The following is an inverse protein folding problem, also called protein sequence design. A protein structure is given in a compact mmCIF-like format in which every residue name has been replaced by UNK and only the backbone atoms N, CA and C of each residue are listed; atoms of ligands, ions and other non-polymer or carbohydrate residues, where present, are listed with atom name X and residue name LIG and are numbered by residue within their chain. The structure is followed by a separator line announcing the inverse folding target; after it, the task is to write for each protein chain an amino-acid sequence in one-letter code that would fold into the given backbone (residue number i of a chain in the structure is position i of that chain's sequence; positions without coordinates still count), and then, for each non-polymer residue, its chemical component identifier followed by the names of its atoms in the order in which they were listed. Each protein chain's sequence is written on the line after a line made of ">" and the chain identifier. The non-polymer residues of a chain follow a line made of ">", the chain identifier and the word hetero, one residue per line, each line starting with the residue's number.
data_IF_165084654235
#
_entry.id   IF_165084654235
#
_cell.length_a   1.000
_cell.length_b   1.000
_cell.length_c   1.000
_cell.angle_alpha   90.00
_cell.angle_beta   90.00
_cell.angle_gamma   90.00
#
_symmetry.space_group_name_H-M   'P 1'
#
loop_
_entity.id
_entity.type
_entity.pdbx_description
1 polymer ?
#
# COMPACT_ATOMS: atom_id res chain seq x y z
N UNK A 1 31.98 43.07 -53.89
CA UNK A 1 32.17 42.16 -55.26
C UNK A 1 32.08 40.69 -55.04
N UNK A 2 31.67 40.41 -56.87
CA UNK A 2 31.44 38.76 -57.15
C UNK A 2 32.42 38.83 -57.60
N UNK A 3 33.49 37.12 -56.95
CA UNK A 3 34.55 36.29 -57.71
C UNK A 3 34.06 35.78 -58.33
N UNK A 4 34.10 35.64 -59.71
CA UNK A 4 33.93 34.51 -60.62
C UNK A 4 35.20 33.62 -60.37
N UNK A 5 34.34 32.25 -60.39
CA UNK A 5 35.32 30.93 -60.53
C UNK A 5 35.15 30.74 -61.87
N UNK A 6 36.65 30.48 -62.32
CA UNK A 6 36.66 30.02 -63.99
C UNK A 6 36.96 28.30 -63.71
N UNK A 7 37.25 27.97 -62.63
CA UNK A 7 38.27 26.18 -62.98
C UNK A 7 37.00 25.69 -62.18
N UNK A 8 37.08 24.38 -62.96
CA UNK A 8 35.89 23.35 -62.27
C UNK A 8 36.15 22.66 -60.53
N UNK A 9 35.82 22.80 -59.98
CA UNK A 9 35.69 22.56 -58.56
C UNK A 9 35.71 21.17 -58.82
N UNK A 10 36.90 20.43 -57.94
CA UNK A 10 36.81 18.74 -58.14
C UNK A 10 36.78 17.90 -56.94
N UNK A 11 36.80 18.75 -55.70
CA UNK A 11 36.45 18.33 -54.31
C UNK A 11 36.11 19.77 -53.67
N UNK A 12 34.52 19.44 -53.11
CA UNK A 12 34.40 20.25 -51.66
C UNK A 12 34.53 19.57 -50.44
N UNK A 13 34.17 19.81 -49.39
CA UNK A 13 34.07 19.56 -48.07
C UNK A 13 33.39 20.58 -47.09
N UNK A 14 32.13 19.92 -47.38
CA UNK A 14 31.08 20.90 -46.50
C UNK A 14 31.94 20.57 -44.55
N UNK A 15 32.20 21.53 -43.98
CA UNK A 15 32.77 21.61 -42.45
C UNK A 15 31.34 21.44 -42.16
N UNK A 16 31.50 20.27 -41.22
CA UNK A 16 30.25 19.70 -40.91
C UNK A 16 29.96 20.47 -39.27
N UNK A 17 28.84 21.08 -38.91
CA UNK A 17 28.96 21.63 -37.53
C UNK A 17 29.24 20.31 -36.58
N UNK A 18 30.19 20.75 -36.16
CA UNK A 18 30.89 20.09 -34.45
C UNK A 18 29.33 20.07 -33.52
N UNK A 19 28.98 18.99 -33.86
CA UNK A 19 28.34 18.58 -32.70
C UNK A 19 28.62 19.00 -31.08
N UNK A 20 28.87 20.27 -30.63
CA UNK A 20 29.16 20.31 -29.16
C UNK A 20 27.75 19.74 -28.16
N UNK A 21 28.30 18.67 -27.94
CA UNK A 21 27.68 17.61 -26.92
C UNK A 21 27.12 18.54 -25.62
N UNK A 22 26.25 18.98 -25.83
CA UNK A 22 25.80 19.45 -24.93
C UNK A 22 25.74 18.74 -23.53
N UNK A 23 26.22 19.42 -22.56
CA UNK A 23 26.37 18.68 -21.12
C UNK A 23 25.61 17.69 -21.18
N UNK A 24 25.42 16.64 -20.81
CA UNK A 24 24.57 15.92 -20.11
C UNK A 24 24.53 16.45 -18.78
N UNK A 25 23.48 16.97 -18.20
CA UNK A 25 23.42 17.12 -16.67
C UNK A 25 23.74 16.05 -15.82
N UNK A 26 24.31 15.94 -14.94
CA UNK A 26 24.47 15.11 -14.01
C UNK A 26 23.53 14.12 -13.46
N UNK A 27 23.47 13.09 -13.94
CA UNK A 27 22.11 12.32 -13.27
C UNK A 27 22.37 12.27 -11.89
N UNK A 28 21.12 12.62 -11.19
CA UNK A 28 21.05 12.96 -9.77
C UNK A 28 21.13 11.02 -9.55
N UNK A 29 22.22 11.09 -8.25
CA UNK A 29 22.19 9.80 -8.00
C UNK A 29 21.95 9.75 -6.54
N UNK A 30 20.71 9.06 -6.33
CA UNK A 30 20.28 8.90 -4.57
C UNK A 30 19.24 7.95 -4.43
N UNK A 31 19.14 7.13 -3.03
CA UNK A 31 18.03 5.85 -3.05
C UNK A 31 17.03 6.24 -2.99
N UNK A 32 16.06 5.16 -3.54
CA UNK A 32 14.80 5.16 -3.75
C UNK A 32 13.78 6.12 -2.45
N UNK A 33 13.38 6.88 -2.47
CA UNK A 33 12.51 7.60 -1.03
C UNK A 33 11.65 6.46 -0.48
N UNK A 34 11.44 5.33 -0.93
CA UNK A 34 10.15 4.55 -0.38
C UNK A 34 11.71 3.59 0.84
N UNK A 35 12.91 3.55 0.27
CA UNK A 35 14.12 3.05 1.06
C UNK A 35 14.67 3.71 2.19
N UNK A 36 14.18 5.10 2.03
CA UNK A 36 15.26 5.99 2.74
C UNK A 36 14.75 5.86 4.09
N UNK A 37 15.85 5.76 5.05
CA UNK A 37 15.53 5.35 6.25
C UNK A 37 14.87 6.83 7.59
N UNK A 38 14.27 6.80 7.99
CA UNK A 38 13.47 7.82 8.46
C UNK A 38 14.46 7.90 10.50
N UNK A 39 15.25 7.92 10.89
CA UNK A 39 16.40 7.89 11.73
C UNK A 39 14.98 8.49 13.15
N UNK A 40 14.55 9.30 12.93
CA UNK A 40 13.80 9.78 14.05
C UNK A 40 12.37 10.45 13.34
N UNK A 41 11.21 10.36 14.16
CA UNK A 41 9.89 11.68 13.61
C UNK A 41 10.08 12.73 13.85
N UNK A 42 9.86 13.70 12.92
CA UNK A 42 10.07 14.88 12.98
C UNK A 42 9.49 15.79 14.08
N UNK A 43 10.06 16.72 14.78
CA UNK A 43 9.24 17.50 15.49
C UNK A 43 8.25 18.63 14.85
N UNK A 44 7.11 18.90 15.59
CA UNK A 44 5.93 19.28 14.71
C UNK A 44 4.40 18.78 14.31
N UNK A 45 3.88 19.42 13.58
CA UNK A 45 2.87 18.61 13.05
C UNK A 45 2.36 17.89 11.90
N UNK A 46 2.12 16.72 11.99
CA UNK A 46 1.81 15.73 10.96
C UNK A 46 0.97 15.81 10.19
N UNK A 47 0.91 15.28 8.75
CA UNK A 47 -1.22 15.32 8.41
C UNK A 47 -0.87 13.72 9.01
N UNK A 48 -1.93 13.55 9.42
CA UNK A 48 -2.57 12.24 10.01
C UNK A 48 -3.84 12.01 9.73
N UNK A 49 -4.58 10.90 9.30
CA UNK A 49 -5.69 10.07 9.27
C UNK A 49 -6.11 9.43 10.64
N UNK A 50 -7.18 9.81 11.23
CA UNK A 50 -7.69 9.13 11.98
C UNK A 50 -9.20 7.81 11.65
N UNK A 51 -8.93 6.64 12.09
CA UNK A 51 -10.16 5.98 11.60
C UNK A 51 -10.79 5.43 12.50
N UNK A 52 -12.12 5.44 13.29
CA UNK A 52 -12.66 4.16 14.11
C UNK A 52 -12.60 2.99 13.65
N UNK A 53 -11.79 1.97 13.79
CA UNK A 53 -12.27 0.40 13.70
C UNK A 53 -13.29 -0.39 14.46
N UNK A 54 -14.22 -0.85 14.20
CA UNK A 54 -15.78 -1.81 14.66
C UNK A 54 -15.22 -2.97 13.99
N UNK A 55 -15.13 -3.61 15.15
CA UNK A 55 -14.62 -5.78 14.63
C UNK A 55 -15.62 -6.65 15.94
N UNK A 56 -15.51 -7.28 15.84
CA UNK A 56 -16.21 -8.50 16.42
C UNK A 56 -15.60 -9.54 17.05
N UNK A 57 -15.75 -9.63 18.05
CA UNK A 57 -14.89 -10.95 18.93
C UNK A 57 -16.06 -11.73 19.52
N UNK A 58 -15.47 -13.17 19.78
CA UNK A 58 -16.29 -13.72 20.87
C UNK A 58 -16.96 -13.36 22.11
N UNK A 59 -16.06 -12.58 22.53
CA UNK A 59 -16.45 -11.10 23.86
C UNK A 59 -17.67 -10.69 23.36
N UNK A 60 -17.59 -10.13 21.97
CA UNK A 60 -19.05 -9.03 21.43
C UNK A 60 -18.14 -8.29 20.55
N UNK A 61 -18.99 -7.12 20.37
CA UNK A 61 -18.79 -5.83 19.81
C UNK A 61 -17.48 -4.92 19.79
N UNK A 62 -16.43 -4.73 19.88
CA UNK A 62 -15.17 -3.93 20.25
C UNK A 62 -15.15 -2.80 18.91
N UNK A 63 -14.26 -1.32 19.59
CA UNK A 63 -14.03 -0.56 19.21
C UNK A 63 -12.81 0.11 19.33
N UNK A 64 -11.83 0.43 18.66
CA UNK A 64 -11.01 1.52 18.78
C UNK A 64 -10.75 2.85 17.82
N UNK A 65 -9.53 3.46 17.95
CA UNK A 65 -9.51 4.49 16.95
C UNK A 65 -7.68 3.83 16.56
N UNK A 66 -7.36 4.18 15.28
CA UNK A 66 -6.52 4.20 14.40
C UNK A 66 -6.04 5.39 13.86
N UNK A 67 -4.92 6.36 14.32
CA UNK A 67 -4.14 7.41 13.74
C UNK A 67 -3.31 6.87 13.52
N UNK A 68 -2.88 6.72 11.86
CA UNK A 68 -1.73 6.97 10.56
C UNK A 68 -1.11 8.48 10.53
N UNK A 69 0.21 8.57 10.78
CA UNK A 69 0.13 10.00 10.77
C UNK A 69 1.62 9.79 9.39
N UNK A 70 1.53 11.13 8.56
CA UNK A 70 2.60 10.85 7.05
C UNK A 70 3.28 11.77 6.97
N UNK A 71 4.76 11.73 6.06
CA UNK A 71 5.07 12.64 5.86
C UNK A 71 5.72 12.73 4.31
N UNK A 72 5.65 13.70 3.77
CA UNK A 72 7.01 13.58 2.71
C UNK A 72 8.62 13.44 2.79
N UNK A 73 8.23 12.14 1.93
CA UNK A 73 10.21 11.91 1.54
C UNK A 73 10.58 12.06 0.35
N UNK A 74 11.75 12.97 0.44
CA UNK A 74 12.50 13.13 -1.23
C UNK A 74 13.23 11.50 -1.05
N UNK A 75 13.77 11.66 -2.31
CA UNK A 75 14.27 10.59 -2.78
C UNK A 75 14.28 10.44 -4.09
N UNK A 76 15.29 9.54 -5.06
CA UNK A 76 15.61 9.88 -6.01
C UNK A 76 15.13 8.50 -6.80
N UNK A 77 14.41 8.90 -7.97
CA UNK A 77 13.57 7.51 -9.56
C UNK A 77 13.87 7.67 -10.39
N UNK A 78 14.86 6.59 -11.65
CA UNK A 78 15.21 7.09 -12.41
C UNK A 78 15.90 7.95 -12.95
N UNK A 79 16.68 8.33 -12.18
CA UNK A 79 17.74 9.49 -11.90
C UNK A 79 16.84 11.07 -11.91
N UNK A 80 15.77 10.98 -11.68
CA UNK A 80 14.72 12.13 -10.87
C UNK A 80 14.75 12.22 -9.67
N UNK A 81 14.86 13.78 -9.19
CA UNK A 81 14.38 13.29 -7.90
C UNK A 81 12.81 13.77 -8.05
N UNK A 82 12.02 13.30 -6.84
CA UNK A 82 10.97 12.58 -6.40
C UNK A 82 10.36 13.03 -4.98
N UNK A 83 9.34 13.27 -4.95
CA UNK A 83 8.91 13.55 -3.12
C UNK A 83 7.33 12.62 -3.49
N UNK A 84 7.74 11.79 -2.10
CA UNK A 84 6.47 11.09 -1.61
C UNK A 84 5.75 11.51 -0.46
N UNK A 85 4.62 10.26 -0.13
CA UNK A 85 4.35 10.56 0.99
C UNK A 85 4.13 9.21 1.40
N UNK A 86 4.87 9.21 2.77
CA UNK A 86 4.89 7.68 3.76
C UNK A 86 4.12 7.82 4.90
N UNK A 87 3.73 6.50 4.86
CA UNK A 87 3.45 6.65 6.94
C UNK A 87 4.62 6.15 7.29
N UNK A 88 4.71 7.19 8.60
CA UNK A 88 5.90 7.33 9.80
C UNK A 88 5.61 6.97 11.14
N UNK A 89 4.33 6.95 11.35
CA UNK A 89 3.66 6.86 12.81
C UNK A 89 2.45 6.07 12.41
N UNK A 90 2.23 4.94 13.49
CA UNK A 90 0.45 4.43 14.27
C UNK A 90 0.59 4.53 15.59
N UNK A 91 -0.15 5.24 16.18
CA UNK A 91 -1.00 5.25 17.01
C UNK A 91 -2.43 5.09 17.27
N UNK A 92 -2.45 3.96 18.25
CA UNK A 92 -4.19 3.94 18.59
C UNK A 92 -4.21 4.39 19.92
N UNK A 93 -4.96 4.97 20.20
CA UNK A 93 -5.21 6.56 21.52
C UNK A 93 -5.88 5.07 22.79
N UNK A 94 -5.10 5.23 23.73
CA UNK A 94 -5.90 4.07 24.91
C UNK A 94 -7.53 4.19 25.41
N UNK A 95 -8.06 3.47 24.95
CA UNK A 95 -9.49 3.30 25.44
C UNK A 95 -9.32 3.73 26.95
N UNK A 96 -10.26 4.92 27.47
CA UNK A 96 -10.27 5.01 29.04
C UNK A 96 -10.88 3.42 29.77
N UNK A 97 -11.05 2.82 29.50
CA UNK A 97 -11.93 1.53 29.80
C UNK A 97 -11.43 0.17 29.60
N UNK A 98 -11.03 -1.01 30.23
CA UNK A 98 -10.90 -2.44 30.04
C UNK A 98 -9.48 -2.26 29.75
N UNK A 99 -8.52 -2.78 30.23
CA UNK A 99 -6.90 -4.14 30.47
C UNK A 99 -6.37 -3.19 29.18
N UNK A 100 -5.29 -2.13 29.50
CA UNK A 100 -4.35 -1.90 28.94
C UNK A 100 -3.34 -2.71 28.00
N UNK A 101 -3.85 -2.83 26.69
CA UNK A 101 -3.25 -4.21 25.76
C UNK A 101 -1.86 -3.61 25.68
N UNK A 102 -1.24 -3.98 26.77
CA UNK A 102 0.63 -3.62 25.71
C UNK A 102 1.00 -4.25 24.77
N UNK A 103 -0.02 -5.23 24.28
CA UNK A 103 0.42 -5.75 23.02
C UNK A 103 -0.28 -4.73 21.63
N UNK A 104 -1.02 -3.19 21.72
CA UNK A 104 -0.94 -2.42 21.34
C UNK A 104 0.26 -1.79 21.37
N UNK A 105 0.49 -1.07 22.15
CA UNK A 105 1.75 -0.75 22.16
C UNK A 105 2.46 -0.55 21.69
N UNK A 106 3.14 -2.16 22.01
CA UNK A 106 4.56 -2.87 21.43
C UNK A 106 4.31 -3.00 19.51
N UNK A 107 2.94 -3.14 19.36
CA UNK A 107 2.82 -3.38 17.51
C UNK A 107 2.94 -1.59 17.46
N UNK A 108 2.61 -1.27 17.79
CA UNK A 108 2.08 0.24 16.92
C UNK A 108 3.62 1.05 17.16
N UNK A 109 4.40 0.86 18.03
CA UNK A 109 6.05 1.37 18.41
C UNK A 109 6.58 0.63 17.23
N UNK A 110 6.76 -0.94 16.79
CA UNK A 110 7.33 -2.16 16.51
C UNK A 110 6.67 -1.28 14.40
N UNK A 111 5.46 -1.01 14.18
CA UNK A 111 4.98 -0.82 12.75
C UNK A 111 5.35 0.37 12.81
N UNK A 112 5.36 1.39 13.82
CA UNK A 112 6.19 2.49 13.24
C UNK A 112 7.63 2.65 13.37
N UNK A 113 8.51 2.02 13.86
CA UNK A 113 9.79 1.56 13.61
C UNK A 113 9.69 0.88 12.10
N UNK A 114 8.96 0.24 11.79
CA UNK A 114 9.44 -0.47 10.08
C UNK A 114 8.59 0.63 9.32
N UNK A 115 7.66 1.28 9.42
CA UNK A 115 7.58 2.28 8.34
C UNK A 115 8.84 3.04 8.33
N UNK A 116 9.39 4.12 8.99
CA UNK A 116 10.41 4.47 9.18
C UNK A 116 11.64 3.82 8.78
N UNK A 117 11.44 2.41 9.00
CA UNK A 117 12.47 1.99 7.92
C UNK A 117 12.16 1.49 6.48
N UNK A 118 10.99 1.88 6.39
CA UNK A 118 10.77 1.32 4.58
C UNK A 118 9.87 -0.22 4.61
N UNK A 119 9.48 -0.29 5.21
CA UNK A 119 8.90 -1.70 4.80
C UNK A 119 7.43 -2.10 5.86
N UNK A 120 6.92 -0.95 6.00
CA UNK A 120 5.26 -0.81 7.06
C UNK A 120 4.38 -1.81 5.77
N UNK A 121 4.63 -2.06 4.60
CA UNK A 121 3.73 -2.85 3.88
C UNK A 121 3.89 -4.36 4.25
N UNK A 122 5.31 -4.69 4.41
CA UNK A 122 5.60 -6.12 4.81
C UNK A 122 5.56 -6.23 6.38
N UNK A 123 5.49 -5.38 6.60
CA UNK A 123 5.12 -5.48 8.55
C UNK A 123 3.21 -5.87 8.45
N UNK A 124 3.22 -5.11 8.11
CA UNK A 124 1.44 -4.70 7.95
C UNK A 124 0.61 -6.72 7.20
N UNK A 125 1.66 -7.02 6.21
CA UNK A 125 1.93 -9.02 5.77
C UNK A 125 1.69 -9.46 7.01
N UNK A 126 2.45 -9.28 8.04
CA UNK A 126 2.89 -10.22 8.72
C UNK A 126 2.14 -10.36 9.93
N UNK A 127 1.75 -8.74 10.77
CA UNK A 127 0.74 -8.66 11.29
C UNK A 127 -0.80 -9.19 11.05
N UNK A 128 -0.97 -9.71 9.81
CA UNK A 128 -2.14 -10.40 9.30
C UNK A 128 -2.09 -11.61 9.44
N UNK A 129 -0.94 -12.17 9.43
CA UNK A 129 -0.97 -13.62 9.93
C UNK A 129 -1.07 -13.91 11.18
N UNK A 130 -1.03 -13.28 12.22
CA UNK A 130 -0.64 -13.16 13.55
C UNK A 130 -2.11 -13.90 13.85
N UNK A 131 -1.56 -15.40 14.44
CA UNK A 131 -3.45 -15.77 14.95
C UNK A 131 -3.41 -16.35 16.65
N UNK A 132 -4.62 -16.02 16.81
CA UNK A 132 -4.71 -16.61 18.71
C UNK A 132 -6.00 -17.64 18.50
N UNK A 133 -5.94 -18.49 19.40
CA UNK A 133 -6.32 -19.57 20.13
C UNK A 133 -7.96 -18.72 20.44
N UNK A 134 -8.90 -17.67 21.04
CA UNK A 134 -9.61 -17.06 21.19
C UNK A 134 -10.77 -17.14 19.67
N UNK A 135 -10.55 -17.64 18.72
CA UNK A 135 -11.41 -17.41 17.53
C UNK A 135 -11.17 -16.66 16.87
N UNK A 136 -12.08 -16.52 15.36
CA UNK A 136 -11.85 -15.35 14.25
C UNK A 136 -12.43 -14.14 14.66
N UNK A 137 -11.69 -13.45 14.52
CA UNK A 137 -11.90 -11.37 14.87
C UNK A 137 -12.60 -11.46 13.45
N UNK A 138 -14.55 -10.79 13.11
CA UNK A 138 -14.44 -9.92 11.76
C UNK A 138 -14.10 -8.87 12.03
N UNK A 139 -14.00 -8.16 11.41
CA UNK A 139 -13.54 -7.08 10.76
C UNK A 139 -13.35 -6.15 9.20
N UNK A 140 -13.99 -5.35 8.84
CA UNK A 140 -14.85 -5.06 7.39
C UNK A 140 -15.31 -5.65 6.58
N UNK A 141 -15.54 -5.55 5.27
CA UNK A 141 -16.19 -6.23 4.33
C UNK A 141 -15.49 -5.89 3.07
N UNK A 142 -15.22 -6.90 2.40
CA UNK A 142 -14.93 -7.42 0.92
C UNK A 142 -16.07 -7.44 -0.38
N UNK A 143 -15.73 -6.85 -1.12
CA UNK A 143 -16.71 -7.09 -2.64
C UNK A 143 -15.89 -8.10 -3.11
N UNK A 144 -16.35 -8.95 -3.82
CA UNK A 144 -15.83 -9.65 -4.48
C UNK A 144 -16.00 -10.23 -6.12
N UNK A 145 -16.85 -8.97 -6.54
CA UNK A 145 -17.38 -8.14 -7.74
C UNK A 145 -18.27 -8.16 -8.29
N UNK A 146 -18.94 -9.47 -7.07
CA UNK A 146 -20.57 -8.80 -7.47
C UNK A 146 -21.31 -7.64 -6.74
N UNK A 147 -20.97 -7.13 -5.97
CA UNK A 147 -21.39 -6.15 -5.44
C UNK A 147 -21.81 -6.38 -3.89
N UNK A 148 -21.87 -7.53 -3.80
CA UNK A 148 -22.37 -8.22 -2.53
C UNK A 148 -21.05 -7.94 -1.37
N UNK A 149 -21.30 -7.00 -0.37
CA UNK A 149 -19.92 -6.94 0.74
C UNK A 149 -20.48 -8.37 1.46
N UNK A 150 -18.75 -8.93 1.49
CA UNK A 150 -19.07 -10.53 2.56
C UNK A 150 -18.23 -9.81 3.67
N UNK A 151 -18.15 -10.17 4.42
CA UNK A 151 -17.46 -9.82 5.91
C UNK A 151 -15.99 -10.22 5.98
N UNK A 152 -15.24 -9.63 6.30
CA UNK A 152 -14.09 -10.44 6.47
C UNK A 152 -13.45 -10.84 7.44
N UNK A 153 -13.34 -12.17 8.11
CA UNK A 153 -12.81 -12.77 9.21
C UNK A 153 -11.26 -12.92 9.39
N UNK A 154 -10.39 -12.87 10.37
CA UNK A 154 -8.88 -12.59 11.13
C UNK A 154 -8.91 -13.42 12.00
N UNK A 155 -7.27 -13.96 12.09
CA UNK A 155 -6.90 -15.12 12.36
C UNK A 155 -6.86 -14.40 14.36
N UNK A 156 -7.19 -13.05 14.33
CA UNK A 156 -6.60 -12.55 15.64
C UNK A 156 -7.24 -11.12 15.80
N UNK A 157 -7.31 -10.55 16.93
CA UNK A 157 -7.43 -8.84 17.27
C UNK A 157 -6.03 -8.10 16.56
N UNK A 158 -5.53 -8.48 16.40
CA UNK A 158 -3.75 -7.79 15.83
C UNK A 158 -4.31 -7.71 14.24
N UNK A 159 -4.53 -9.29 13.62
CA UNK A 159 -4.59 -9.16 12.08
C UNK A 159 -5.92 -8.33 11.72
N UNK A 160 -6.93 -8.20 12.76
CA UNK A 160 -8.52 -7.30 12.45
C UNK A 160 -7.62 -6.11 12.42
N UNK A 161 -6.46 -5.77 12.95
CA UNK A 161 -6.42 -4.24 13.05
C UNK A 161 -5.39 -3.75 12.05
N UNK A 162 -4.32 -4.89 11.66
CA UNK A 162 -3.68 -4.77 10.84
C UNK A 162 -3.91 -4.21 9.08
N UNK A 163 -5.41 -5.59 9.13
CA UNK A 163 -6.56 -5.38 7.85
C UNK A 163 -6.94 -3.83 7.96
N UNK A 164 -7.15 -2.96 9.30
CA UNK A 164 -7.93 -2.15 9.26
C UNK A 164 -6.40 -1.03 8.77
N UNK A 165 -5.33 -0.72 9.27
CA UNK A 165 -4.73 -0.02 8.91
C UNK A 165 -3.94 -0.25 7.54
N UNK A 166 -3.70 -1.59 6.68
CA UNK A 166 -3.84 -1.70 5.86
C UNK A 166 -4.85 -0.99 4.62
N UNK A 167 -6.11 -1.12 5.21
CA UNK A 167 -7.19 -0.55 4.48
C UNK A 167 -7.43 1.54 4.47
N UNK A 168 -6.48 1.80 5.48
CA UNK A 168 -6.49 2.99 6.10
C UNK A 168 -5.17 3.42 5.10
N UNK A 169 -4.36 2.78 4.59
CA UNK A 169 -2.89 2.67 3.79
C UNK A 169 -3.33 2.79 2.34
N UNK A 170 -4.35 1.54 1.99
CA UNK A 170 -4.80 1.73 0.45
C UNK A 170 -5.84 2.83 0.29
N UNK A 171 -6.41 3.23 0.62
CA UNK A 171 -7.17 4.95 0.65
C UNK A 171 -6.43 5.72 0.35
N UNK A 172 -5.22 6.20 1.44
CA UNK A 172 -4.42 7.03 1.20
C UNK A 172 -3.52 7.03 -0.13
N UNK A 173 -3.75 5.65 -0.99
CA UNK A 173 -3.06 5.74 -1.96
C UNK A 173 -1.68 4.65 -1.88
N UNK A 174 -1.48 4.54 -0.68
CA UNK A 174 0.47 3.91 -0.02
C UNK A 174 0.29 2.43 -0.94
N UNK A 175 -0.61 1.53 -0.23
CA UNK A 175 -0.91 0.27 -0.70
C UNK A 175 -1.77 0.48 -1.96
N UNK A 176 -1.95 -0.79 -2.73
CA UNK A 176 -3.10 -1.31 -3.80
C UNK A 176 -3.91 -1.82 -2.59
N UNK A 177 -4.43 -2.81 -2.85
CA UNK A 177 -5.78 -3.37 -2.65
C UNK A 177 -5.95 -4.65 -2.59
N UNK A 178 -4.02 -5.01 -2.41
CA UNK A 178 -4.21 -6.96 -1.80
C UNK A 178 -3.63 -6.50 -1.19
N UNK A 179 -2.93 -4.80 -0.77
CA UNK A 179 -1.96 -4.93 0.48
C UNK A 179 -0.09 -4.39 0.15
N UNK A 180 -0.11 -4.88 -0.90
CA UNK A 180 1.09 -4.52 -1.54
C UNK A 180 1.67 -3.21 -1.53
N UNK A 181 3.02 -2.63 -1.74
CA UNK A 181 3.49 -1.63 -1.77
C UNK A 181 3.50 -0.84 -3.00
N UNK A 182 2.40 -0.01 -3.58
CA UNK A 182 2.90 1.09 -4.43
C UNK A 182 4.31 1.53 -4.95
N UNK A 183 4.59 1.28 -6.34
CA UNK A 183 5.93 1.76 -6.71
C UNK A 183 5.94 3.36 -6.08
N UNK A 184 7.09 3.99 -6.21
CA UNK A 184 7.49 5.41 -6.05
C UNK A 184 7.25 6.62 -7.08
N UNK A 185 7.65 5.73 -7.84
CA UNK A 185 6.74 6.41 -9.38
C UNK A 185 5.39 6.79 -9.63
N UNK A 186 4.16 5.93 -8.76
CA UNK A 186 3.04 6.50 -8.54
C UNK A 186 3.01 7.05 -7.74
N UNK A 187 3.71 7.23 -6.42
CA UNK A 187 3.48 7.62 -5.78
C UNK A 187 3.67 9.00 -5.45
N UNK A 188 4.99 9.25 -6.27
CA UNK A 188 5.03 10.50 -6.64
C UNK A 188 3.78 11.52 -7.22
N UNK A 189 3.29 10.74 -8.24
CA UNK A 189 2.49 10.55 -9.01
C UNK A 189 1.76 11.65 -8.45
N UNK A 190 0.75 10.59 -7.60
CA UNK A 190 0.08 10.83 -6.63
C UNK A 190 0.16 12.30 -5.64
N UNK A 191 1.11 12.01 -5.01
CA UNK A 191 1.85 13.28 -4.13
C UNK A 191 1.21 14.45 -4.97
N UNK A 192 2.06 14.62 -6.07
CA UNK A 192 1.99 16.23 -7.19
C UNK A 192 0.91 16.38 -7.33
N UNK A 193 -0.28 15.08 -7.30
CA UNK A 193 -1.68 15.55 -7.45
C UNK A 193 -2.13 15.98 -6.57
N UNK A 194 -2.23 15.68 -5.10
CA UNK A 194 -2.63 16.22 -3.93
C UNK A 194 -2.29 17.39 -3.65
N UNK A 195 -0.87 17.30 -4.15
CA UNK A 195 -0.36 18.92 -3.20
C UNK A 195 -0.49 20.32 -4.77
N UNK A 196 -0.23 19.69 -5.77
CA UNK A 196 -0.64 20.89 -6.77
C UNK A 196 -2.14 21.21 -6.65
N UNK A 197 -3.16 21.09 -5.52
CA UNK A 197 -4.49 21.73 -5.53
C UNK A 197 -5.58 21.36 -6.89
N UNK A 198 -4.86 20.00 -7.82
CA UNK A 198 -6.27 19.45 -8.42
C UNK A 198 -6.41 18.47 -8.00
N UNK A 199 -7.74 18.53 -7.73
CA UNK A 199 -8.48 17.40 -7.11
C UNK A 199 -8.79 16.40 -8.59
N UNK A 200 -8.38 14.91 -7.85
CA UNK A 200 -8.29 13.95 -8.29
C UNK A 200 -9.63 13.73 -9.47
N UNK A 201 -9.92 14.12 -10.77
CA UNK A 201 -10.51 13.27 -11.40
C UNK A 201 -11.20 12.28 -11.16
N UNK A 202 -12.25 11.44 -10.34
CA UNK A 202 -12.19 10.13 -10.56
C UNK A 202 -12.05 9.07 -11.67
N UNK A 203 -10.76 8.64 -10.88
CA UNK A 203 -10.28 7.18 -11.20
C UNK A 203 -11.06 6.22 -10.94
N UNK A 204 -11.94 6.05 -12.36
CA UNK A 204 -12.75 4.72 -12.53
C UNK A 204 -11.27 3.65 -12.73
N UNK A 205 -11.93 2.89 -11.80
CA UNK A 205 -10.62 1.24 -11.65
C UNK A 205 -11.13 0.26 -12.79
N UNK A 206 -10.12 0.73 -14.37
CA UNK A 206 -10.08 -0.46 -14.56
C UNK A 206 -10.02 -1.32 -13.97
N UNK A 207 -10.74 -2.83 -14.18
CA UNK A 207 -10.02 -3.84 -13.77
C UNK A 207 -8.97 -4.59 -15.21
N UNK A 208 -8.34 -5.13 -13.69
CA UNK A 208 -7.35 -6.22 -14.46
C UNK A 208 -7.79 -7.30 -13.81
N UNK A 209 -7.11 -8.15 -15.07
CA UNK A 209 -7.47 -10.08 -15.00
C UNK A 209 -7.01 -10.36 -14.43
N UNK A 210 -7.43 -11.33 -13.16
CA UNK A 210 -7.16 -12.52 -12.68
C UNK A 210 -5.95 -13.65 -13.14
N UNK A 211 -5.01 -14.19 -12.53
CA UNK A 211 -3.84 -14.92 -12.91
C UNK A 211 -4.07 -16.25 -11.41
N UNK A 212 -4.93 -16.94 -11.66
CA UNK A 212 -5.00 -18.65 -10.87
C UNK A 212 -3.75 -19.03 -10.46
N UNK A 213 -3.11 -18.74 -8.94
CA UNK A 213 -2.05 -20.07 -8.58
C UNK A 213 -2.55 -20.35 -7.05
N UNK A 214 -2.73 -21.61 -6.84
CA UNK A 214 -3.52 -22.05 -5.35
C UNK A 214 -2.41 -21.79 -4.53
N UNK A 215 -2.95 -21.81 -2.78
CA UNK A 215 -2.41 -22.21 -1.60
C UNK A 215 -2.87 -22.49 -0.52
N UNK A 216 -2.88 -23.97 -0.15
CA UNK A 216 -3.61 -24.76 0.91
C UNK A 216 -3.02 -24.10 2.59
N UNK A 217 -4.00 -24.03 3.16
CA UNK A 217 -4.00 -24.29 4.49
C UNK A 217 -4.78 -24.79 5.21
N UNK A 218 -4.26 -25.98 6.06
CA UNK A 218 -5.41 -26.69 6.91
C UNK A 218 -6.18 -25.95 7.95
N UNK A 219 -7.09 -26.73 8.39
CA UNK A 219 -8.64 -26.23 9.49
C UNK A 219 -9.44 -25.81 9.22
N UNK A 220 -10.10 -26.62 8.21
CA UNK A 220 -12.14 -25.76 8.33
C UNK A 220 -12.48 -24.50 7.76
N UNK A 221 -11.49 -24.29 7.51
CA UNK A 221 -12.11 -22.55 6.95
C UNK A 221 -11.78 -22.71 5.71
N UNK A 222 -12.70 -21.66 4.99
CA UNK A 222 -13.16 -21.04 3.66
C UNK A 222 -11.56 -20.74 2.85
N UNK A 223 -10.96 -21.62 1.50
CA UNK A 223 -9.71 -21.10 1.16
C UNK A 223 -10.04 -19.22 0.24
N UNK A 224 -11.48 -19.19 0.17
CA UNK A 224 -11.29 -17.82 -1.25
C UNK A 224 -11.89 -16.69 0.68
N UNK A 225 -12.44 -16.97 1.59
CA UNK A 225 -12.89 -16.04 2.14
C UNK A 225 -12.43 -16.07 3.57
N UNK A 226 -11.86 -17.04 4.32
CA UNK A 226 -11.50 -17.08 5.52
C UNK A 226 -12.44 -17.76 6.30
N UNK A 227 -13.62 -17.52 6.26
CA UNK A 227 -15.14 -17.70 7.27
C UNK A 227 -14.98 -19.41 7.24
N UNK A 228 -15.37 -20.28 8.87
CA UNK A 228 -15.61 -21.11 9.10
C UNK A 228 -16.55 -21.87 8.73
N UNK A 229 -17.83 -21.34 8.29
CA UNK A 229 -18.87 -21.62 7.72
C UNK A 229 -18.75 -22.92 5.93
N UNK A 230 -18.50 -23.59 6.48
CA UNK A 230 -17.59 -24.75 5.18
C UNK A 230 -19.14 -25.83 5.23
N UNK A 231 -19.76 -25.74 4.41
CA UNK A 231 -21.20 -27.09 4.69
C UNK A 231 -20.92 -28.05 3.24
N UNK A 232 -20.73 -29.69 4.17
CA UNK A 232 -21.24 -30.12 2.81
C UNK A 232 -22.72 -30.22 1.78
N UNK A 233 -22.49 -29.55 0.93
CA UNK A 233 -23.70 -29.13 0.05
C UNK A 233 -23.95 -30.43 -1.20
N UNK A 234 -24.86 -31.13 -1.47
CA UNK A 234 -24.54 -31.80 -2.97
C UNK A 234 -23.06 -32.70 -3.04
N UNK A 235 -22.71 -33.29 -2.01
CA UNK A 235 -20.93 -33.44 -2.05
C UNK A 235 -20.09 -32.56 -2.30
N UNK A 236 -20.22 -31.40 -2.37
CA UNK A 236 -19.43 -30.64 -2.46
C UNK A 236 -19.15 -29.35 -1.35
N UNK A 237 -17.84 -29.16 -1.01
CA UNK A 237 -17.61 -28.63 0.60
C UNK A 237 -18.08 -26.70 -0.35
N UNK A 238 -19.05 -26.22 0.36
CA UNK A 238 -19.73 -24.83 -0.03
C UNK A 238 -19.47 -24.00 1.10
N UNK A 239 -19.09 -22.77 1.00
CA UNK A 239 -19.22 -21.91 1.78
C UNK A 239 -20.30 -20.68 1.88
N UNK A 240 -20.91 -20.76 3.21
CA UNK A 240 -22.40 -20.17 3.42
C UNK A 240 -22.30 -18.89 3.74
N UNK A 241 -20.91 -18.07 3.65
CA UNK A 241 -20.66 -16.56 3.76
C UNK A 241 -20.63 -16.20 2.86
N UNK A 242 -19.48 -16.76 1.66
CA UNK A 242 -19.04 -16.01 0.01
C UNK A 242 -19.39 -16.71 -0.88
N UNK A 243 -20.39 -18.24 -0.58
CA UNK A 243 -20.66 -19.05 -1.74
C UNK A 243 -19.36 -20.14 -2.41
N UNK A 244 -18.31 -19.82 -1.75
CA UNK A 244 -17.49 -20.75 -2.72
C UNK A 244 -17.23 -22.27 -2.76
N UNK A 245 -17.78 -22.96 -3.55
CA UNK A 245 -17.74 -24.19 -3.68
C UNK A 245 -16.40 -24.51 -4.49
N UNK A 246 -16.19 -26.07 -3.60
CA UNK A 246 -14.89 -27.15 -4.73
C UNK A 246 -15.28 -27.00 -5.81
N UNK A 247 -16.17 -27.06 -6.23
CA UNK A 247 -16.98 -27.98 -7.54
C UNK A 247 -17.14 -26.59 -8.77
N UNK A 248 -16.90 -25.91 -8.54
CA UNK A 248 -17.21 -24.54 -9.43
C UNK A 248 -17.68 -23.84 -8.54
#
# INVERSE_FOLDING_TARGET
>A
MIRRIEKRIVGFEIAKPEEEEAPQAPAVSGPDPLEVRIERRPEGELEATAEKVIYWTQEGKKSLYVVVSYMPVKGVVEGEEVTIERPVEFFIPASQSAEDPQWITATMRSLSLAARGGYAAKALADLRKVAWTKGPVRCGTRDFGNGKQVPVWHPSEVAAVAYAIQQALYRRGFLDVEGNQVPSRVLARRWRERTSGRLPESAETEAAESVDEGRRGANGACPQCGGGSLALLDGCLTCLDCGHSKCG
#
